data_IF_668650150704
#
_entry.id   IF_668650150704
#
_cell.length_a   1.000
_cell.length_b   1.000
_cell.length_c   1.000
_cell.angle_alpha   90.00
_cell.angle_beta   90.00
_cell.angle_gamma   90.00
#
_symmetry.space_group_name_H-M   'P 1'
#
loop_
_entity.id
_entity.type
_entity.pdbx_description
1 polymer ?
#
# COMPACT_ATOMS: atom_id res chain seq x y z
N UNK A 1 -5.58 -17.81 -12.03
CA UNK A 1 -6.39 -17.64 -12.41
C UNK A 1 -7.67 -16.59 -11.00
N UNK A 2 -7.46 -15.32 -11.81
CA UNK A 2 -7.55 -14.01 -10.58
C UNK A 2 -9.35 -13.99 -10.35
N UNK A 3 -9.71 -15.15 -9.91
CA UNK A 3 -11.39 -15.27 -9.80
C UNK A 3 -12.36 -13.87 -9.56
N UNK A 4 -11.86 -12.78 -8.60
CA UNK A 4 -12.43 -11.69 -8.01
C UNK A 4 -11.23 -10.81 -8.61
N UNK A 5 -12.19 -9.59 -9.54
CA UNK A 5 -11.25 -8.28 -9.66
C UNK A 5 -12.11 -7.42 -9.02
N UNK A 6 -11.66 -6.40 -8.31
CA UNK A 6 -12.78 -5.27 -7.91
C UNK A 6 -12.06 -3.86 -7.70
N UNK A 7 -12.43 -3.12 -8.50
CA UNK A 7 -11.98 -2.02 -9.01
C UNK A 7 -12.91 -1.24 -7.89
N UNK A 8 -11.89 -0.26 -7.33
CA UNK A 8 -12.04 0.45 -5.90
C UNK A 8 -11.45 2.24 -6.26
N UNK A 9 -11.89 2.63 -6.46
CA UNK A 9 -11.02 4.28 -6.85
C UNK A 9 -10.66 5.00 -5.66
N UNK A 10 -9.88 5.69 -5.76
CA UNK A 10 -9.31 6.72 -4.61
C UNK A 10 -9.77 7.91 -4.69
N UNK A 11 -10.44 9.02 -3.81
CA UNK A 11 -10.85 10.46 -3.87
C UNK A 11 -10.20 11.22 -3.49
N UNK A 12 -9.99 12.40 -4.34
CA UNK A 12 -9.15 13.27 -3.93
C UNK A 12 -8.45 13.88 -2.67
N UNK A 13 -9.12 13.46 -1.60
CA UNK A 13 -8.54 13.38 -0.43
C UNK A 13 -8.08 12.18 -0.22
N UNK A 14 -8.06 10.90 -0.46
CA UNK A 14 -7.24 9.59 -0.76
C UNK A 14 -6.35 10.10 -1.34
N UNK A 15 -6.50 10.81 -2.11
CA UNK A 15 -4.95 10.96 -2.84
C UNK A 15 -4.20 11.90 -2.59
N UNK A 16 -4.67 13.44 -2.07
CA UNK A 16 -3.80 14.20 -0.94
C UNK A 16 -3.33 13.82 0.22
N UNK A 17 -4.22 12.56 1.09
CA UNK A 17 -3.19 11.98 1.62
C UNK A 17 -1.77 11.19 1.67
N UNK A 18 -1.74 10.47 0.45
CA UNK A 18 -1.56 9.88 0.07
C UNK A 18 0.14 10.78 -0.70
N UNK A 19 -0.01 11.61 -1.20
CA UNK A 19 1.08 12.64 -1.24
C UNK A 19 1.40 12.93 -0.25
N UNK A 20 0.96 13.12 0.96
CA UNK A 20 1.66 13.91 2.49
C UNK A 20 2.05 12.17 2.97
N UNK A 21 1.87 11.02 3.12
CA UNK A 21 2.36 9.96 3.15
C UNK A 21 3.66 9.59 2.27
N UNK A 22 3.88 9.92 1.01
CA UNK A 22 4.90 9.91 0.19
C UNK A 22 5.92 10.56 0.59
N UNK A 23 5.88 12.31 0.69
CA UNK A 23 6.74 13.18 1.36
C UNK A 23 7.12 12.46 2.55
N UNK A 24 6.14 12.31 3.62
CA UNK A 24 6.39 12.00 5.23
C UNK A 24 8.08 10.62 5.28
N UNK A 25 7.77 9.63 4.25
CA UNK A 25 8.64 8.09 4.58
C UNK A 25 9.26 8.49 3.16
N UNK A 26 9.37 9.07 2.38
CA UNK A 26 10.35 9.44 1.39
C UNK A 26 10.03 8.03 0.33
N UNK A 27 9.37 7.47 0.33
CA UNK A 27 8.11 6.44 -0.67
C UNK A 27 7.76 7.01 -2.24
N UNK A 28 7.41 6.23 -3.17
CA UNK A 28 6.63 6.84 -4.41
C UNK A 28 5.07 7.25 -4.34
N UNK A 29 4.68 7.89 -4.58
CA UNK A 29 2.86 7.90 -4.52
C UNK A 29 2.52 6.82 -5.05
N UNK A 30 2.51 5.92 -6.23
CA UNK A 30 2.24 4.70 -6.24
C UNK A 30 2.30 3.91 -4.73
N UNK A 31 2.86 3.81 -4.27
CA UNK A 31 3.20 2.60 -3.09
C UNK A 31 2.18 3.35 -2.16
N UNK A 32 2.26 5.10 -1.30
CA UNK A 32 1.47 5.36 -0.68
C UNK A 32 -0.04 5.20 -1.28
N UNK A 33 -0.93 5.66 -2.47
CA UNK A 33 -1.84 5.50 -2.92
C UNK A 33 -2.26 4.04 -2.36
N UNK A 34 -1.25 2.65 -2.74
CA UNK A 34 -1.81 1.24 -2.57
C UNK A 34 -1.73 1.01 -1.15
N UNK A 35 -1.16 1.74 -0.03
CA UNK A 35 -1.45 1.75 1.06
C UNK A 35 -2.64 2.22 1.51
N UNK A 36 -2.60 3.56 1.25
CA UNK A 36 -4.24 4.21 1.28
C UNK A 36 -5.08 2.94 0.97
N UNK A 37 -5.14 2.80 -0.33
CA UNK A 37 -6.68 1.75 -1.44
C UNK A 37 -6.28 0.59 0.28
N UNK A 38 -5.50 -0.11 0.06
CA UNK A 38 -4.98 -1.33 1.01
C UNK A 38 -6.05 -0.94 2.45
N UNK A 39 -5.69 0.37 3.07
CA UNK A 39 -6.65 0.88 4.07
C UNK A 39 -7.99 0.75 4.41
N UNK A 40 -8.86 1.41 2.68
CA UNK A 40 -10.01 1.58 2.58
C UNK A 40 -10.52 0.33 2.53
N UNK A 41 -10.04 -0.96 1.70
CA UNK A 41 -10.46 -1.98 1.71
C UNK A 41 -10.46 -3.28 2.90
N UNK A 42 -9.72 -2.88 4.16
CA UNK A 42 -9.20 -3.20 5.05
C UNK A 42 -8.07 -4.28 4.73
N UNK A 43 -7.61 -4.24 3.62
CA UNK A 43 -6.37 -5.60 3.79
C UNK A 43 -5.68 -5.61 4.87
N UNK A 44 -5.51 -7.33 4.68
CA UNK A 44 -4.72 -7.55 5.67
C UNK A 44 -3.32 -7.45 5.53
N UNK A 45 -2.72 -7.27 3.96
CA UNK A 45 -1.74 -7.68 3.69
C UNK A 45 -1.78 -6.79 2.48
N UNK A 46 -0.38 -6.13 2.27
CA UNK A 46 0.16 -5.48 0.79
C UNK A 46 1.54 -6.11 0.16
N UNK A 47 1.36 -6.68 -0.56
CA UNK A 47 2.37 -7.14 -1.52
C UNK A 47 3.05 -6.02 -2.36
N UNK A 48 4.86 -5.75 -1.96
CA UNK A 48 4.98 -4.88 -3.33
C UNK A 48 6.35 -5.40 -3.53
N UNK A 49 7.23 -4.60 -4.54
CA UNK A 49 8.38 -4.84 -5.02
C UNK A 49 8.97 -3.74 -4.53
N UNK A 50 8.42 -2.84 -4.14
CA UNK A 50 9.54 -1.55 -3.63
C UNK A 50 10.19 -1.66 -2.11
N UNK A 51 10.81 -0.67 -2.47
CA UNK A 51 11.98 -0.96 -0.68
C UNK A 51 11.19 -0.24 -0.06
N UNK A 52 11.12 -1.19 0.99
CA UNK A 52 9.75 -0.92 2.58
C UNK A 52 10.78 -0.51 3.77
N UNK A 53 10.36 1.29 3.91
CA UNK A 53 10.76 1.75 4.70
C UNK A 53 10.68 1.15 6.40
N UNK A 54 11.20 0.66 7.27
CA UNK A 54 10.95 -0.38 8.33
C UNK A 54 9.85 0.19 9.13
N UNK A 55 9.76 1.61 9.32
CA UNK A 55 8.35 1.96 9.99
C UNK A 55 7.08 1.69 9.22
N UNK A 56 6.92 1.30 7.94
CA UNK A 56 5.65 0.99 7.03
C UNK A 56 5.83 -0.62 6.88
N UNK A 57 6.62 -1.36 7.63
CA UNK A 57 6.61 -3.09 7.84
C UNK A 57 5.08 -3.22 7.94
N UNK A 58 4.49 -2.34 9.07
CA UNK A 58 3.02 -2.35 9.23
C UNK A 58 2.50 -0.66 9.36
N UNK A 59 1.70 -1.01 8.53
CA UNK A 59 1.07 0.32 8.06
C UNK A 59 -1.00 0.04 8.56
N UNK A 60 -0.87 1.31 9.78
CA UNK A 60 -2.27 0.79 10.59
C UNK A 60 -3.25 -0.39 9.93
N UNK A 61 -2.06 -1.64 10.57
CA UNK A 61 -2.48 -3.13 11.06
C UNK A 61 -2.76 -4.15 9.47
N UNK A 62 -2.17 -3.26 8.39
CA UNK A 62 -1.52 -3.92 7.31
C UNK A 62 -0.38 -3.99 7.31
N UNK A 63 -0.14 -5.61 7.04
CA UNK A 63 1.14 -6.38 7.13
C UNK A 63 1.51 -5.71 5.58
N UNK A 64 2.73 -4.99 5.10
CA UNK A 64 3.44 -4.73 3.90
C UNK A 64 5.57 -5.79 3.89
N UNK A 65 5.22 -6.48 3.11
CA UNK A 65 6.11 -7.61 2.54
C UNK A 65 6.72 -7.42 1.30
N UNK A 66 7.73 -7.73 1.05
CA UNK A 66 8.76 -7.68 -0.29
C UNK A 66 7.76 -9.12 -1.18
N UNK A 67 7.73 -8.89 -2.48
CA UNK A 67 6.96 -9.96 -3.31
C UNK A 67 7.95 -11.14 -3.25
N UNK A 68 9.85 -11.09 -3.36
CA UNK A 68 10.97 -11.52 -3.01
C UNK A 68 10.59 -12.68 -1.64
N UNK A 69 9.74 -12.29 -0.93
CA UNK A 69 9.78 -13.17 0.46
C UNK A 69 8.45 -14.01 0.40
N UNK A 70 7.50 -13.51 -0.76
CA UNK A 70 6.48 -14.60 -0.43
C UNK A 70 7.02 -15.86 -1.84
N UNK A 71 7.55 -15.83 -2.49
CA UNK A 71 8.15 -16.80 -3.31
C UNK A 71 9.04 -17.94 -3.04
N UNK A 72 9.14 -18.15 -1.63
CA UNK A 72 9.53 -19.06 -0.55
C UNK A 72 9.28 -20.07 0.34
#
# INVERSE_FOLDING_TARGET
DVKNLVFVELSDADVDEAYALAERYGISIEFARALILGRKVRARKLITDEEIPDELRVFEGIRVVNLEDETH
#
